data_IF_093769698966
#
_entry.id   IF_093769698966
#
_cell.length_a   1.000
_cell.length_b   1.000
_cell.length_c   1.000
_cell.angle_alpha   90.00
_cell.angle_beta   90.00
_cell.angle_gamma   90.00
#
_symmetry.space_group_name_H-M   'P 1'
#
loop_
_entity.id
_entity.type
_entity.pdbx_description
1 polymer ?
#
# COMPACT_ATOMS: atom_id res chain seq x y z
N UNK A 1 18.88 -4.14 4.22
CA UNK A 1 18.52 -3.80 2.53
C UNK A 1 17.92 -3.60 2.31
N UNK A 2 17.88 -2.46 1.07
CA UNK A 2 16.88 -1.74 0.31
C UNK A 2 16.50 -3.16 -0.71
N UNK A 3 14.99 -2.78 -1.11
CA UNK A 3 14.90 -3.69 -2.57
C UNK A 3 15.90 -3.25 -3.81
N UNK A 4 15.78 -2.34 -3.63
CA UNK A 4 16.87 -1.70 -4.70
C UNK A 4 17.90 -2.73 -4.81
N UNK A 5 19.03 -2.95 -3.91
CA UNK A 5 20.23 -3.39 -3.15
C UNK A 5 19.66 -4.87 -3.87
N UNK A 6 18.85 -5.43 -3.28
CA UNK A 6 18.94 -6.84 -3.35
C UNK A 6 17.93 -7.38 -4.39
N UNK A 7 17.09 -6.84 -4.76
CA UNK A 7 16.28 -7.21 -6.13
C UNK A 7 16.46 -6.49 -7.39
N UNK A 8 17.13 -5.25 -7.24
CA UNK A 8 16.95 -4.32 -8.44
C UNK A 8 16.25 -3.83 -9.10
N UNK A 9 15.37 -3.50 -8.11
CA UNK A 9 14.24 -2.53 -7.95
C UNK A 9 14.68 -1.03 -8.47
N UNK A 10 13.91 -0.15 -8.98
CA UNK A 10 14.54 1.13 -10.24
C UNK A 10 13.33 2.28 -9.37
N UNK A 11 14.25 3.27 -9.49
CA UNK A 11 13.04 4.50 -9.42
C UNK A 11 12.20 4.32 -10.27
N UNK A 12 11.77 3.81 -11.22
CA UNK A 12 10.66 3.93 -12.35
C UNK A 12 9.76 2.77 -11.71
N UNK A 13 10.10 1.69 -10.89
CA UNK A 13 9.24 0.82 -10.22
C UNK A 13 8.26 1.45 -9.47
N UNK A 14 8.92 2.51 -8.55
CA UNK A 14 7.93 3.52 -7.55
C UNK A 14 7.96 4.83 -8.38
N UNK A 15 7.80 5.15 -9.54
CA UNK A 15 7.25 6.08 -10.48
C UNK A 15 6.13 5.47 -10.85
N UNK A 16 5.98 3.88 -11.10
CA UNK A 16 4.73 3.30 -12.03
C UNK A 16 3.91 3.57 -10.81
N UNK A 17 4.06 2.78 -9.22
CA UNK A 17 3.18 3.05 -8.27
C UNK A 17 2.61 4.19 -8.18
N UNK A 18 3.16 5.33 -8.12
CA UNK A 18 2.92 6.76 -7.79
C UNK A 18 1.94 7.36 -8.81
N UNK A 19 2.48 6.59 -10.04
CA UNK A 19 1.63 7.19 -10.75
C UNK A 19 0.30 6.44 -11.26
N UNK A 20 0.31 5.17 -10.92
CA UNK A 20 -1.35 4.12 -11.27
C UNK A 20 -1.94 4.94 -9.72
N UNK A 21 -2.00 5.49 -8.58
CA UNK A 21 -2.39 5.94 -7.39
C UNK A 21 -2.62 7.34 -7.77
N UNK A 22 -2.11 8.30 -8.71
CA UNK A 22 -2.42 9.64 -9.72
C UNK A 22 -3.46 9.28 -10.31
N UNK A 23 -3.56 8.24 -11.26
CA UNK A 23 -4.28 7.82 -12.49
C UNK A 23 -6.37 7.64 -11.55
N UNK A 24 -5.99 6.68 -10.57
CA UNK A 24 -6.81 6.29 -9.72
C UNK A 24 -7.92 7.04 -9.03
N UNK A 25 -6.80 8.68 -8.65
CA UNK A 25 -7.01 9.67 -7.60
C UNK A 25 -8.33 10.52 -9.00
N UNK A 26 -7.37 10.42 -10.11
CA UNK A 26 -8.09 11.60 -10.95
C UNK A 26 -9.25 11.27 -11.28
N UNK A 27 -10.01 10.07 -11.14
CA UNK A 27 -11.40 9.80 -11.46
C UNK A 27 -12.39 9.81 -10.32
N UNK A 28 -11.45 10.35 -8.83
CA UNK A 28 -12.25 9.93 -7.35
C UNK A 28 -12.61 11.56 -6.68
N UNK A 29 -14.02 12.00 -7.11
CA UNK A 29 -14.12 13.47 -6.62
C UNK A 29 -13.77 13.39 -5.11
N UNK A 30 -13.22 12.27 -4.43
CA UNK A 30 -12.92 12.56 -2.55
C UNK A 30 -11.36 12.93 -2.78
N UNK A 31 -10.31 12.70 -3.72
CA UNK A 31 -9.30 12.70 -3.66
C UNK A 31 -8.46 13.95 -3.65
N UNK A 32 -7.69 14.19 -3.26
CA UNK A 32 -6.85 15.53 -2.81
C UNK A 32 -6.54 16.02 -4.40
N UNK A 33 -6.47 15.15 -5.36
CA UNK A 33 -5.80 14.94 -6.87
C UNK A 33 -6.73 14.72 -8.24
N UNK A 34 -8.23 14.96 -7.20
CA UNK A 34 -9.51 14.55 -8.05
C UNK A 34 -9.20 16.10 -9.06
N UNK A 35 -9.08 15.32 -10.47
CA UNK A 35 -9.35 16.31 -11.73
C UNK A 35 -7.61 16.89 -11.89
N UNK A 36 -6.96 16.41 -11.31
CA UNK A 36 -5.27 17.15 -11.34
C UNK A 36 -4.70 15.44 -11.72
N UNK A 37 -4.24 15.95 -12.93
CA UNK A 37 -3.27 14.90 -14.32
C UNK A 37 -2.01 15.04 -13.68
N UNK A 38 -1.22 13.68 -12.82
CA UNK A 38 0.15 13.98 -12.73
C UNK A 38 0.60 13.10 -13.79
N UNK A 39 1.75 13.44 -14.52
CA UNK A 39 2.48 12.46 -15.42
C UNK A 39 3.26 11.69 -14.89
N UNK A 40 3.83 10.38 -15.44
CA UNK A 40 4.93 10.28 -15.16
C UNK A 40 6.17 11.19 -14.66
N UNK A 41 6.51 12.18 -15.70
CA UNK A 41 7.56 13.12 -15.87
C UNK A 41 7.32 13.49 -14.85
N UNK A 42 6.89 14.03 -13.96
CA UNK A 42 6.32 15.05 -12.87
C UNK A 42 6.79 14.45 -11.98
N UNK A 43 6.17 13.34 -11.89
CA UNK A 43 6.60 12.12 -10.63
C UNK A 43 8.34 11.98 -10.75
N UNK A 44 9.02 11.24 -12.09
CA UNK A 44 10.54 11.24 -11.91
C UNK A 44 11.22 12.68 -11.75
N UNK A 45 10.53 13.42 -11.86
CA UNK A 45 11.27 14.99 -11.90
C UNK A 45 11.09 15.49 -10.58
N UNK A 46 10.21 15.03 -9.63
CA UNK A 46 9.70 15.61 -8.24
C UNK A 46 10.76 15.90 -7.46
N UNK A 47 11.36 16.33 -6.54
CA UNK A 47 12.01 16.48 -5.51
C UNK A 47 12.07 15.12 -4.84
N UNK A 48 13.64 15.30 -4.76
CA UNK A 48 14.35 13.99 -3.56
C UNK A 48 13.85 14.58 -2.27
N UNK A 49 13.17 13.67 -1.54
CA UNK A 49 12.84 14.09 0.15
C UNK A 49 13.65 13.35 1.07
N UNK A 50 13.76 12.00 0.51
CA UNK A 50 14.84 11.08 1.48
C UNK A 50 15.00 9.96 0.62
N UNK A 51 16.49 9.62 -0.35
CA UNK A 51 16.84 9.14 -1.09
C UNK A 51 16.56 7.96 -0.69
N UNK A 52 16.17 7.04 -1.54
CA UNK A 52 15.64 6.72 -2.72
C UNK A 52 14.17 7.62 -3.35
N UNK A 53 13.67 8.16 -1.52
CA UNK A 53 12.19 9.05 -2.28
C UNK A 53 12.17 10.00 -2.83
N UNK A 54 11.44 10.22 -3.29
CA UNK A 54 10.62 11.75 -4.38
C UNK A 54 9.83 12.43 -3.70
N UNK A 55 8.88 13.51 -3.68
CA UNK A 55 7.69 14.04 -3.36
C UNK A 55 6.25 13.17 -3.88
N UNK A 56 6.79 12.58 -4.88
CA UNK A 56 4.92 11.87 -5.10
C UNK A 56 5.42 10.23 -4.64
N UNK A 57 6.53 9.96 -4.43
CA UNK A 57 6.41 8.66 -3.45
C UNK A 57 6.07 8.57 -1.99
N UNK A 58 5.48 9.84 -1.30
CA UNK A 58 4.79 10.26 -0.22
C UNK A 58 3.56 10.28 -0.03
N UNK A 59 2.81 9.99 0.90
CA UNK A 59 1.59 9.76 1.19
C UNK A 59 1.29 11.75 1.40
N UNK A 60 0.08 12.59 1.46
CA UNK A 60 0.07 13.69 1.57
C UNK A 60 -0.92 13.63 2.74
N UNK A 61 -0.57 14.89 3.84
CA UNK A 61 -1.05 14.77 4.82
C UNK A 61 -2.57 15.35 4.57
N UNK A 62 -3.72 14.75 5.28
CA UNK A 62 -4.97 14.91 5.02
C UNK A 62 -5.18 15.27 6.32
N UNK A 63 -6.98 15.72 6.33
CA UNK A 63 -7.56 16.02 7.22
C UNK A 63 -9.22 15.66 6.66
N UNK A 64 -9.40 14.76 7.62
CA UNK A 64 -10.80 13.65 7.31
C UNK A 64 -11.04 12.70 8.63
N UNK A 65 -12.44 12.04 8.32
CA UNK A 65 -12.99 11.04 9.10
C UNK A 65 -13.41 10.20 8.20
N UNK A 66 -13.41 8.86 8.77
CA UNK A 66 -14.25 7.78 8.17
C UNK A 66 -15.10 7.00 9.55
N UNK A 67 -16.03 6.19 9.09
CA UNK A 67 -16.61 5.47 10.05
C UNK A 67 -17.46 4.38 9.11
N UNK A 68 -17.87 3.15 9.90
CA UNK A 68 -18.19 1.95 9.51
C UNK A 68 -19.24 1.58 10.90
N UNK A 69 -20.28 0.84 10.15
CA UNK A 69 -21.19 0.29 11.18
C UNK A 69 -21.16 -1.19 11.09
N UNK A 70 -20.98 -2.19 11.91
CA UNK A 70 -20.98 -3.43 11.52
C UNK A 70 -22.42 -3.98 12.53
N UNK A 71 -23.05 -4.83 11.50
CA UNK A 71 -23.73 -5.53 12.00
C UNK A 71 -23.79 -6.86 11.63
N UNK A 72 -24.69 -7.94 12.74
CA UNK A 72 -25.00 -9.47 12.35
C UNK A 72 -25.81 -9.50 11.45
N UNK A 73 -26.74 -8.77 10.99
CA UNK A 73 -27.61 -8.90 10.04
C UNK A 73 -26.82 -9.06 8.53
N UNK A 74 -27.06 -9.79 8.17
CA UNK A 74 -26.94 -10.43 6.46
C UNK A 74 -27.20 -9.12 6.03
N UNK A 75 -26.19 -8.53 5.12
CA UNK A 75 -25.59 -7.55 3.80
C UNK A 75 -25.25 -7.94 2.63
N UNK A 76 -24.63 -6.88 1.95
CA UNK A 76 -24.19 -7.28 0.52
C UNK A 76 -23.02 -7.32 0.59
N UNK A 77 -22.20 -7.06 1.94
CA UNK A 77 -21.05 -7.09 1.85
C UNK A 77 -21.08 -7.22 3.21
N UNK A 78 -19.97 -8.67 3.58
CA UNK A 78 -19.37 -10.01 4.80
C UNK A 78 -18.15 -9.27 4.90
N UNK A 79 -17.71 -9.33 6.35
CA UNK A 79 -16.41 -9.79 6.86
C UNK A 79 -16.33 -10.74 7.10
N UNK A 80 -15.52 -11.73 6.11
CA UNK A 80 -14.81 -13.13 6.06
C UNK A 80 -14.03 -13.54 7.03
N UNK A 81 -13.20 -12.75 7.18
CA UNK A 81 -11.98 -12.38 7.81
C UNK A 81 -11.39 -11.28 7.89
N UNK A 82 -10.28 -11.41 9.26
CA UNK A 82 -10.27 -10.07 10.00
C UNK A 82 -8.79 -10.71 10.91
N UNK A 83 -7.64 -10.24 11.06
CA UNK A 83 -6.15 -10.47 11.53
C UNK A 83 -5.45 -9.48 11.55
N UNK A 84 -4.53 -9.07 12.31
CA UNK A 84 -4.18 -8.23 13.41
C UNK A 84 -2.36 -9.12 13.77
N UNK A 85 -1.41 -8.50 13.10
CA UNK A 85 -0.12 -9.03 14.34
C UNK A 85 0.82 -7.34 14.21
N UNK A 86 2.02 -7.73 14.66
CA UNK A 86 2.84 -6.57 15.37
C UNK A 86 4.23 -7.05 14.91
N UNK A 87 5.26 -6.20 15.02
CA UNK A 87 6.45 -6.46 14.33
C UNK A 87 7.39 -5.33 15.24
N UNK A 88 8.70 -5.19 14.96
CA UNK A 88 9.68 -4.41 15.41
C UNK A 88 9.30 -2.78 15.43
N UNK A 89 9.15 -1.89 16.30
CA UNK A 89 8.51 -0.53 16.53
C UNK A 89 9.38 0.24 15.81
N UNK A 90 11.20 -0.04 15.89
CA UNK A 90 11.80 0.49 15.20
C UNK A 90 12.26 0.32 13.65
N UNK A 91 12.52 0.83 12.62
CA UNK A 91 12.62 0.39 11.41
C UNK A 91 14.26 -0.19 11.41
N UNK A 92 14.92 0.05 12.12
CA UNK A 92 16.71 -0.21 12.72
C UNK A 92 16.72 -1.81 13.33
N UNK A 93 15.87 -1.84 14.01
CA UNK A 93 15.82 -3.28 15.03
C UNK A 93 15.16 -4.53 13.88
N UNK A 94 14.67 -4.14 12.91
CA UNK A 94 14.21 -4.80 11.73
C UNK A 94 15.57 -6.01 11.03
N UNK A 95 15.37 -6.88 11.32
CA UNK A 95 16.27 -8.24 10.66
C UNK A 95 15.91 -7.90 8.85
N UNK A 96 14.61 -7.47 8.40
CA UNK A 96 14.39 -7.48 7.20
C UNK A 96 13.65 -6.13 6.67
N UNK A 97 13.95 -5.49 6.11
CA UNK A 97 13.50 -3.85 4.88
C UNK A 97 13.06 -4.03 3.84
N UNK A 98 12.96 -5.75 3.70
CA UNK A 98 12.24 -5.49 1.89
C UNK A 98 10.81 -6.67 2.43
N UNK A 99 10.78 -6.83 3.27
CA UNK A 99 9.29 -7.90 3.64
C UNK A 99 8.94 -7.57 4.95
N UNK A 100 7.52 -7.73 5.18
CA UNK A 100 7.25 -7.31 6.77
C UNK A 100 6.57 -8.93 7.22
N UNK A 101 6.95 -9.07 8.41
CA UNK A 101 6.55 -10.53 8.72
C UNK A 101 5.81 -10.64 8.95
N UNK A 102 4.82 -9.48 10.07
CA UNK A 102 3.79 -8.89 10.42
C UNK A 102 2.20 -9.30 8.92
N UNK A 103 2.56 -8.55 8.16
CA UNK A 103 1.92 -8.58 6.45
C UNK A 103 1.82 -9.81 6.26
N UNK A 104 2.90 -10.56 6.18
CA UNK A 104 2.53 -12.09 5.93
C UNK A 104 1.69 -12.81 6.25
N UNK A 105 1.71 -12.70 7.63
CA UNK A 105 1.19 -13.37 9.19
C UNK A 105 -0.74 -12.88 9.46
N UNK A 106 -0.27 -11.55 8.68
CA UNK A 106 -1.97 -10.88 9.06
C UNK A 106 -2.80 -11.95 7.97
N UNK A 107 -1.94 -11.49 6.87
CA UNK A 107 -2.71 -11.89 5.54
C UNK A 107 -3.11 -13.78 5.65
N UNK A 108 -1.76 -14.29 5.72
CA UNK A 108 -2.41 -15.67 6.23
C UNK A 108 -3.33 -16.37 7.01
N UNK A 109 -3.31 -15.38 8.45
CA UNK A 109 -4.54 -15.99 9.16
C UNK A 109 -5.88 -15.46 8.43
N UNK A 110 -6.17 -13.81 7.79
CA UNK A 110 -7.37 -13.53 7.83
C UNK A 110 -7.38 -14.58 6.03
N UNK A 111 -6.75 -14.93 5.15
CA UNK A 111 -7.23 -15.86 4.22
C UNK A 111 -7.48 -17.18 4.86
N UNK A 112 -6.97 -17.35 5.62
CA UNK A 112 -7.40 -19.08 6.47
C UNK A 112 -8.94 -18.72 7.43
N UNK A 113 -9.39 -17.26 7.35
CA UNK A 113 -10.43 -16.98 8.48
C UNK A 113 -11.51 -17.47 7.12
N UNK A 114 -11.14 -16.46 5.78
CA UNK A 114 -11.95 -16.52 4.50
C UNK A 114 -12.10 -17.69 3.87
N UNK A 115 -11.45 -18.72 3.82
CA UNK A 115 -10.59 -20.21 3.34
C UNK A 115 -10.46 -20.10 1.95
N UNK A 116 -10.36 -18.48 1.89
CA UNK A 116 -9.75 -17.77 0.25
C UNK A 116 -7.84 -17.93 -0.20
N UNK A 117 -7.78 -17.97 -0.98
CA UNK A 117 -6.42 -17.41 -1.51
C UNK A 117 -5.91 -16.38 -1.92
N UNK A 118 -5.40 -15.62 -2.15
CA UNK A 118 -4.62 -14.54 -2.39
C UNK A 118 -5.54 -14.27 -4.64
N UNK A 119 -4.87 -15.52 -5.01
CA UNK A 119 -5.43 -15.70 -6.28
C UNK A 119 -7.47 -15.20 -6.21
N UNK A 120 -7.58 -15.88 -5.24
CA UNK A 120 -9.13 -14.84 -5.10
C UNK A 120 -9.67 -14.16 -5.10
N UNK A 121 -8.57 -13.07 -4.96
CA UNK A 121 -9.05 -11.26 -4.66
C UNK A 121 -8.90 -10.67 -5.79
N UNK A 122 -10.37 -10.10 -6.29
CA UNK A 122 -10.43 -9.23 -7.37
C UNK A 122 -9.96 -7.94 -6.88
N UNK A 123 -10.02 -7.17 -5.73
CA UNK A 123 -9.72 -5.78 -5.55
C UNK A 123 -8.98 -5.47 -4.30
N UNK A 124 -8.01 -4.89 -3.74
CA UNK A 124 -7.38 -4.79 -3.17
C UNK A 124 -6.59 -3.35 -2.64
N UNK A 125 -6.90 -3.30 -1.39
CA UNK A 125 -7.02 -1.41 -0.84
C UNK A 125 -5.74 -1.54 0.12
N UNK A 126 -4.85 -1.02 -0.37
CA UNK A 126 -2.84 -1.44 0.38
C UNK A 126 -2.77 0.15 1.31
N UNK A 127 -1.83 -0.14 2.16
CA UNK A 127 -1.55 0.67 2.63
C UNK A 127 -0.58 1.31 2.00
N UNK A 128 -0.61 2.47 1.35
CA UNK A 128 0.63 3.40 0.30
C UNK A 128 1.02 4.37 0.93
N UNK A 129 1.58 4.66 2.07
CA UNK A 129 2.17 5.89 3.07
C UNK A 129 3.44 6.27 2.44
N UNK A 130 4.41 5.28 1.47
CA UNK A 130 4.85 5.41 0.58
C UNK A 130 4.82 4.48 -0.60
N UNK A 131 5.52 4.57 -1.80
CA UNK A 131 5.40 3.74 -2.91
C UNK A 131 6.20 2.17 -2.70
N UNK A 132 7.18 2.67 -1.84
CA UNK A 132 7.84 1.44 -1.40
C UNK A 132 7.33 0.31 -0.59
N UNK A 133 6.52 0.81 -0.03
CA UNK A 133 5.51 0.30 1.15
C UNK A 133 4.56 -0.78 0.32
N UNK A 134 3.85 0.16 -0.64
CA UNK A 134 2.64 -0.77 -1.46
C UNK A 134 3.46 -1.79 -2.09
N UNK A 135 4.78 -1.28 -2.78
CA UNK A 135 5.26 -2.27 -3.84
C UNK A 135 6.39 -3.56 -2.67
N UNK A 136 6.31 -3.57 -1.38
CA UNK A 136 6.81 -4.66 -0.95
C UNK A 136 5.32 -5.49 -0.41
N UNK A 137 4.04 -4.71 -0.13
CA UNK A 137 3.08 -5.09 0.29
C UNK A 137 2.42 -6.08 -0.75
N UNK A 138 2.52 -5.46 -2.01
CA UNK A 138 2.10 -6.86 -3.10
C UNK A 138 2.65 -8.05 -3.12
N UNK A 139 3.78 -7.77 -2.73
CA UNK A 139 4.94 -9.39 -2.11
C UNK A 139 4.22 -10.00 -0.92
N UNK A 140 4.13 -9.20 0.09
CA UNK A 140 3.96 -9.85 1.56
C UNK A 140 2.96 -10.74 1.07
N UNK A 141 1.10 -9.78 0.64
CA UNK A 141 0.28 -10.34 0.06
C UNK A 141 0.34 -11.49 -0.45
N UNK A 142 0.78 -11.83 -1.30
CA UNK A 142 0.98 -12.75 -2.07
C UNK A 142 0.38 -12.99 -3.52
#
# INVERSE_FOLDING_TARGET
>A
MSKQLKYGATQDDLALVAYKNHQNAYFNPKARFYKKNVSLEDIKNSPVVASPLRLFDCSIPANGAASLILSKDETDIELVGAAEETDSLAPFERDNMTSWDATKLAAAEAYKQAGISPDDIGVAELHDAFTSVELISYEDLG
#
